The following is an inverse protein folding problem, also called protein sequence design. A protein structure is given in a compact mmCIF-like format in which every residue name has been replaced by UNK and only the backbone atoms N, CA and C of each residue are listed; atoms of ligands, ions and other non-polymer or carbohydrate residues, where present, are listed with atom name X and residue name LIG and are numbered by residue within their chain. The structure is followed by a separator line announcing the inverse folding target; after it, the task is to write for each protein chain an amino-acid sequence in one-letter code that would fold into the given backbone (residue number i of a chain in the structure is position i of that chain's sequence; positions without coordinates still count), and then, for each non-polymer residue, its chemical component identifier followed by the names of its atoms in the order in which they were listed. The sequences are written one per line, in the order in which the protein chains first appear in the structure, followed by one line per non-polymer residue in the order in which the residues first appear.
data_IF_540332235465
#
_entry.id   IF_540332235465
#
_cell.length_a   1.000
_cell.length_b   1.000
_cell.length_c   1.000
_cell.angle_alpha   90.00
_cell.angle_beta   90.00
_cell.angle_gamma   90.00
#
_symmetry.space_group_name_H-M   'P 1'
#
loop_
_entity.id
_entity.type
_entity.pdbx_description
1 polymer ?
#
# COMPACT_ATOMS: atom_id res chain seq x y z
N UNK A 1 -7.76 1.38 0.28
CA UNK A 1 -5.92 2.36 0.60
C UNK A 1 -5.63 1.72 2.00
N UNK A 2 -4.44 1.68 1.21
CA UNK A 2 -3.17 1.42 2.18
C UNK A 2 -2.73 2.29 2.80
N UNK A 3 -2.03 2.45 4.03
CA UNK A 3 -1.36 3.67 4.56
C UNK A 3 -0.12 2.94 5.01
N UNK A 4 1.00 3.55 4.44
CA UNK A 4 2.20 2.66 5.05
C UNK A 4 2.70 1.61 3.44
N UNK A 5 3.73 2.84 2.52
CA UNK A 5 4.07 1.76 1.27
C UNK A 5 5.44 0.90 1.70
N UNK A 6 5.70 0.58 2.85
CA UNK A 6 6.51 -0.57 3.26
C UNK A 6 6.16 -1.90 2.62
N UNK A 7 7.10 -3.31 2.88
CA UNK A 7 6.97 -4.32 2.78
C UNK A 7 5.54 -4.99 2.92
N UNK A 8 5.21 -4.26 3.94
CA UNK A 8 3.90 -5.05 4.48
C UNK A 8 3.16 -4.12 3.38
N UNK A 9 2.89 -3.11 3.45
CA UNK A 9 1.81 -2.23 2.19
C UNK A 9 1.81 -2.56 0.73
N UNK A 10 3.02 -2.93 0.41
CA UNK A 10 3.48 -3.46 -0.78
C UNK A 10 2.90 -4.63 -1.16
N UNK A 11 3.34 -5.82 -0.03
CA UNK A 11 2.70 -6.99 -0.52
C UNK A 11 1.49 -7.33 -0.12
N UNK A 12 0.72 -6.71 0.52
CA UNK A 12 -0.78 -6.07 0.64
C UNK A 12 -1.48 -5.89 -0.94
N UNK A 13 -0.99 -4.66 -1.05
CA UNK A 13 -1.34 -4.35 -2.51
C UNK A 13 -1.18 -5.36 -3.51
N UNK A 14 -0.05 -6.00 -3.42
CA UNK A 14 0.28 -7.03 -4.78
C UNK A 14 -0.87 -8.27 -4.37
N UNK A 15 -1.10 -8.88 -3.32
CA UNK A 15 -2.07 -10.08 -3.21
C UNK A 15 -3.11 -9.24 -3.29
N UNK A 16 -3.74 -8.14 -3.02
CA UNK A 16 -5.28 -7.57 -3.04
C UNK A 16 -5.43 -7.51 -4.69
N UNK A 17 -4.72 -6.20 -5.22
CA UNK A 17 -4.76 -6.24 -6.67
C UNK A 17 -4.76 -7.69 -7.59
N UNK A 18 -4.21 -8.73 -7.01
CA UNK A 18 -4.00 -9.93 -7.71
C UNK A 18 -5.16 -11.00 -7.56
N UNK A 19 -5.84 -10.40 -6.48
CA UNK A 19 -7.00 -11.24 -6.32
C UNK A 19 -8.61 -10.84 -7.28
N UNK A 20 -7.72 -9.63 -7.69
CA UNK A 20 -9.12 -8.69 -8.49
C UNK A 20 -10.53 -8.45 -7.68
N UNK A 21 -10.41 -8.38 -6.28
CA UNK A 21 -11.61 -8.04 -5.92
C UNK A 21 -11.95 -6.97 -5.59
N UNK A 22 -11.19 -5.92 -6.16
CA UNK A 22 -11.39 -4.30 -5.95
C UNK A 22 -11.43 -3.61 -7.15
N UNK A 23 -12.21 -2.37 -7.36
CA UNK A 23 -11.24 -1.66 -8.60
C UNK A 23 -10.28 -1.00 -8.59
N UNK A 24 -9.85 -0.29 -6.97
CA UNK A 24 -8.90 0.73 -6.89
C UNK A 24 -8.41 0.51 -5.31
N UNK A 25 -6.87 0.72 -5.38
CA UNK A 25 -6.05 0.49 -4.79
C UNK A 25 -5.30 1.73 -4.62
N UNK A 26 -5.34 2.33 -3.54
CA UNK A 26 -4.32 4.15 -3.28
C UNK A 26 -3.47 3.28 -2.35
N UNK A 27 -1.92 3.53 -2.55
CA UNK A 27 -1.11 3.16 -1.74
C UNK A 27 -0.39 4.87 -1.22
N UNK A 28 -0.52 5.21 0.52
CA UNK A 28 -0.08 6.23 1.21
C UNK A 28 1.30 6.02 1.69
N UNK A 29 1.80 7.05 1.61
CA UNK A 29 3.45 7.23 2.61
C UNK A 29 3.79 8.57 2.32
N UNK A 30 4.09 8.77 3.77
CA UNK A 30 5.08 10.04 3.70
C UNK A 30 6.39 10.04 3.30
N UNK A 31 6.88 9.35 2.57
CA UNK A 31 7.80 9.55 1.89
C UNK A 31 8.21 9.53 0.55
N UNK A 32 7.88 10.69 -0.19
CA UNK A 32 7.87 10.88 -1.31
C UNK A 32 8.92 10.23 -2.64
N UNK A 33 7.90 9.80 -3.48
CA UNK A 33 8.44 8.74 -4.71
C UNK A 33 8.33 7.24 -4.44
N UNK A 34 7.47 6.40 -3.11
CA UNK A 34 7.73 5.63 -2.23
C UNK A 34 6.59 4.90 -2.58
N UNK A 35 5.58 5.25 -2.49
CA UNK A 35 4.14 4.67 -2.68
C UNK A 35 3.58 5.03 -4.05
N UNK A 36 4.43 6.00 -5.02
CA UNK A 36 4.10 5.38 -6.35
C UNK A 36 5.68 5.00 -7.13
N UNK A 37 5.98 4.39 -6.72
CA UNK A 37 6.96 3.52 -7.51
C UNK A 37 6.16 2.16 -6.96
N UNK A 38 6.11 1.80 -5.68
CA UNK A 38 5.14 0.54 -5.28
C UNK A 38 4.43 0.15 -6.04
N UNK A 39 3.53 0.99 -6.00
CA UNK A 39 1.95 0.97 -6.99
C UNK A 39 2.44 0.73 -9.01
N UNK A 40 3.59 1.54 -9.11
CA UNK A 40 4.08 1.19 -10.12
C UNK A 40 4.24 -0.14 -10.51
N UNK A 41 4.87 -0.57 -9.81
CA UNK A 41 5.53 -2.16 -9.83
C UNK A 41 4.71 -3.43 -9.81
N UNK A 42 3.72 -2.87 -8.79
CA UNK A 42 2.21 -3.73 -8.56
C UNK A 42 1.52 -3.97 -10.09
N UNK A 43 1.84 -2.73 -10.40
CA UNK A 43 0.72 -2.32 -11.57
C UNK A 43 1.32 -3.16 -13.03
N UNK A 44 2.86 -3.11 -13.07
CA UNK A 44 3.07 -3.49 -14.07
C UNK A 44 3.36 -5.08 -14.49
N UNK A 45 2.93 -5.59 -13.11
CA UNK A 45 2.69 -6.84 -13.31
C UNK A 45 1.27 -7.83 -13.31
N UNK A 46 -0.12 -6.60 -13.52
CA UNK A 46 -1.33 -6.68 -14.23
C UNK A 46 -1.47 -7.72 -15.66
N UNK A 47 -0.51 -7.27 -16.69
CA UNK A 47 -0.89 -8.31 -18.02
C UNK A 47 -0.18 -9.78 -17.54
N UNK A 48 0.73 -10.15 -16.18
CA UNK A 48 1.31 -11.55 -15.79
C UNK A 48 -0.12 -12.04 -15.38
N UNK A 49 -0.18 -11.31 -14.09
CA UNK A 49 -1.43 -11.60 -13.20
C UNK A 49 -2.45 -11.68 -13.37
N UNK A 50 -3.08 -11.47 -14.58
CA UNK A 50 -4.89 -10.70 -14.96
C UNK A 50 -5.51 -10.19 -14.19
N UNK A 51 -4.98 -9.24 -13.76
CA UNK A 51 -6.50 -8.35 -12.93
C UNK A 51 -6.30 -6.75 -13.36
N UNK A 52 -7.87 -6.50 -13.62
CA UNK A 52 -8.08 -5.06 -13.64
C UNK A 52 -8.12 -4.38 -13.05
N UNK A 53 -7.84 -4.55 -11.66
CA UNK A 53 -7.58 -3.67 -10.19
C UNK A 53 -6.31 -2.18 -10.37
N UNK A 54 -6.58 -1.34 -10.37
CA UNK A 54 -5.84 -0.12 -10.67
C UNK A 54 -5.24 0.28 -9.44
N UNK A 55 -3.85 0.73 -9.28
CA UNK A 55 -3.30 0.62 -8.31
C UNK A 55 -2.35 1.50 -8.26
N UNK A 56 -2.45 2.82 -7.72
CA UNK A 56 -1.62 3.69 -7.57
C UNK A 56 -1.22 4.43 -6.15
N UNK A 57 -0.34 5.71 -5.81
CA UNK A 57 0.34 5.75 -4.94
C UNK A 57 0.83 7.22 -4.82
N UNK A 58 0.95 7.82 -3.70
CA UNK A 58 1.26 9.38 -3.82
C UNK A 58 1.85 9.56 -2.08
N UNK A 59 1.18 10.90 -1.53
CA UNK A 59 2.08 11.22 -0.19
C UNK A 59 0.38 12.10 0.03
N UNK A 60 -0.39 12.51 -0.76
CA UNK A 60 -1.11 13.72 -0.44
C UNK A 60 -2.57 12.89 0.52
N UNK A 61 -2.81 12.85 1.33
CA UNK A 61 -3.90 12.29 2.48
C UNK A 61 -5.40 12.42 1.37
N UNK A 62 -5.59 13.38 0.73
CA UNK A 62 -6.86 13.45 0.40
C UNK A 62 -7.24 12.42 -0.96
N UNK A 63 -5.85 12.06 -1.76
CA UNK A 63 -6.29 10.46 -2.44
C UNK A 63 -6.76 9.17 -1.48
N UNK A 64 -6.96 9.33 -0.59
CA UNK A 64 -7.33 8.30 0.40
C UNK A 64 -8.72 8.61 0.42
N UNK A 65 -9.49 9.97 0.43
CA UNK A 65 -10.82 10.03 0.76
C UNK A 65 -11.31 9.07 -0.09
N UNK A 66 -13.00 9.04 0.49
CA UNK A 66 -14.13 8.10 -0.08
C UNK A 66 -13.92 6.79 0.25
N UNK A 67 -12.83 6.09 0.48
CA UNK A 67 -12.27 4.85 1.08
C UNK A 67 -13.19 3.68 1.79
N UNK A 68 -13.72 2.69 0.75
CA UNK A 68 -14.57 1.44 1.63
C UNK A 68 -13.70 1.24 2.86
N UNK A 69 -12.68 1.22 2.80
CA UNK A 69 -11.66 -0.10 3.35
C UNK A 69 -10.23 0.71 3.59
N UNK A 70 -9.65 0.83 4.88
CA UNK A 70 -8.24 1.61 5.09
C UNK A 70 -7.64 0.34 5.73
N UNK A 71 -6.53 0.41 5.58
CA UNK A 71 -5.52 -0.80 5.99
C UNK A 71 -4.05 0.02 6.39
N UNK A 72 -3.91 0.29 7.66
CA UNK A 72 -3.32 0.51 7.62
C UNK A 72 -1.84 0.21 8.62
N UNK A 73 -0.85 -0.16 7.83
CA UNK A 73 0.80 -0.88 7.86
C UNK A 73 1.74 0.14 8.46
N UNK A 74 1.69 1.52 8.54
CA UNK A 74 2.77 1.91 8.60
C UNK A 74 2.80 2.25 10.20
N UNK A 75 4.10 2.10 10.35
CA UNK A 75 4.99 2.24 11.56
C UNK A 75 6.02 1.61 11.88
N UNK A 76 6.78 1.99 13.06
CA UNK A 76 7.78 1.98 13.59
C UNK A 76 8.01 0.64 13.35
N UNK A 77 9.15 0.10 12.84
CA UNK A 77 9.94 -1.47 12.89
C UNK A 77 10.31 -1.48 14.59
N UNK A 78 10.52 -2.33 15.28
CA UNK A 78 10.75 -3.13 16.64
C UNK A 78 12.58 -2.97 16.47
N UNK A 79 12.72 -1.87 17.29
CA UNK A 79 14.73 -2.14 17.55
C UNK A 79 14.62 -3.40 17.99
N UNK A 80 15.83 -3.65 18.31
CA UNK A 80 16.43 -4.65 19.48
C UNK A 80 16.07 -3.89 21.04
N UNK A 81 15.54 -4.40 21.69
CA UNK A 81 15.60 -4.13 23.49
C UNK A 81 14.62 -3.26 23.36
N UNK A 82 13.52 -2.90 22.35
CA UNK A 82 12.03 -2.43 22.73
C UNK A 82 11.26 -3.20 23.52
N UNK A 83 10.53 -2.87 24.26
CA UNK A 83 9.18 -3.67 25.34
C UNK A 83 8.00 -3.35 24.20
N UNK A 84 6.96 -3.78 24.83
CA UNK A 84 5.68 -3.50 24.03
C UNK A 84 5.19 -2.33 23.95
N UNK A 85 5.34 -1.84 25.25
CA UNK A 85 4.88 0.00 26.02
C UNK A 85 5.63 1.17 24.96
N UNK A 86 6.78 0.64 24.18
CA UNK A 86 7.67 1.81 24.01
C UNK A 86 7.23 1.97 22.35
N UNK A 87 6.36 0.96 22.00
CA UNK A 87 5.39 1.67 20.80
C UNK A 87 4.10 2.58 20.51
#
# INVERSE_FOLDING_TARGET
SIIGAGRVGEATSQFVARLDITREIVLLDVKEGVAAGAALDVQQTAPLFEFDTRVTGGTDPASIADSDLIIITAGIARKPGMSRSDI
#
